data_IF_984873452077
#
_entry.id   IF_984873452077
#
_cell.length_a   1.000
_cell.length_b   1.000
_cell.length_c   1.000
_cell.angle_alpha   90.00
_cell.angle_beta   90.00
_cell.angle_gamma   90.00
#
_symmetry.space_group_name_H-M   'P 1'
#
loop_
_entity.id
_entity.type
_entity.pdbx_description
1 polymer ?
#
# COMPACT_ATOMS: atom_id res chain seq x y z
N UNK A 1 -17.22 -0.54 8.03
CA UNK A 1 -16.29 -1.16 7.53
C UNK A 1 -15.38 -0.55 7.97
N UNK A 2 -14.37 -1.54 8.59
CA UNK A 2 -12.97 -1.00 9.57
C UNK A 2 -12.13 -0.47 8.77
N UNK A 3 -11.44 0.16 8.45
CA UNK A 3 -10.47 1.08 7.98
C UNK A 3 -9.21 0.43 8.18
N UNK A 4 -8.51 -0.74 7.62
CA UNK A 4 -7.51 -1.58 8.27
C UNK A 4 -6.31 -1.12 7.62
N UNK A 5 -5.45 0.00 8.37
CA UNK A 5 -4.43 0.60 8.23
C UNK A 5 -3.27 0.18 8.46
N UNK A 6 -3.34 -0.75 9.81
CA UNK A 6 -1.88 -1.56 9.85
C UNK A 6 -2.66 -2.87 9.50
N UNK A 7 -1.30 -3.99 8.89
CA UNK A 7 -1.09 -5.40 9.29
C UNK A 7 -1.53 -5.87 10.24
N UNK A 8 -1.58 -4.98 11.56
CA UNK A 8 -1.52 -5.47 12.44
C UNK A 8 -3.02 -6.04 13.34
N UNK A 9 -3.45 -5.12 12.28
CA UNK A 9 -5.51 -5.14 12.17
C UNK A 9 -5.59 -6.56 11.39
N UNK A 10 -4.67 -7.28 10.84
CA UNK A 10 -5.07 -8.80 10.19
C UNK A 10 -5.23 -9.78 10.99
N UNK A 11 -5.88 -10.11 11.69
CA UNK A 11 -6.06 -11.30 12.85
C UNK A 11 -5.45 -12.63 11.81
N UNK A 12 -4.98 -12.79 10.48
CA UNK A 12 -4.51 -13.82 9.38
C UNK A 12 -3.19 -14.16 9.78
N UNK A 13 -2.60 -12.51 9.96
CA UNK A 13 -1.25 -12.11 9.61
C UNK A 13 -0.87 -11.99 11.54
N UNK A 14 -0.97 -12.19 12.44
CA UNK A 14 -0.88 -12.11 14.02
C UNK A 14 0.36 -13.68 14.46
N UNK A 15 0.40 -14.20 13.69
CA UNK A 15 1.05 -15.53 14.22
C UNK A 15 2.40 -15.43 13.59
N UNK A 16 2.58 -14.28 12.73
CA UNK A 16 3.42 -14.50 11.37
C UNK A 16 4.50 -13.27 11.92
N UNK A 17 5.80 -13.20 12.19
CA UNK A 17 6.73 -12.63 12.30
C UNK A 17 7.42 -11.17 11.44
N UNK A 18 7.53 -9.90 11.91
CA UNK A 18 7.94 -8.60 10.63
C UNK A 18 7.89 -9.03 9.64
N UNK A 19 8.59 -10.04 9.26
CA UNK A 19 9.71 -10.21 7.98
C UNK A 19 8.46 -11.19 7.42
N UNK A 20 8.16 -12.13 7.86
CA UNK A 20 7.29 -13.06 7.30
C UNK A 20 5.78 -12.26 6.75
N UNK A 21 5.22 -11.05 7.60
CA UNK A 21 4.39 -11.01 7.48
C UNK A 21 4.27 -10.06 5.79
N UNK A 22 5.63 -8.74 5.78
CA UNK A 22 6.01 -8.81 4.47
C UNK A 22 6.19 -10.11 3.49
N UNK A 23 6.83 -10.70 3.83
CA UNK A 23 6.68 -11.73 2.37
C UNK A 23 5.64 -12.43 1.90
N UNK A 24 4.96 -12.73 2.99
CA UNK A 24 3.86 -12.66 2.71
C UNK A 24 2.56 -11.67 2.00
N UNK A 25 2.42 -10.66 1.89
CA UNK A 25 1.71 -9.47 1.76
C UNK A 25 2.87 -9.13 -0.09
N UNK A 26 3.53 -9.76 0.27
CA UNK A 26 4.30 -9.91 -1.07
C UNK A 26 3.85 -10.70 -2.49
N UNK A 27 3.64 -11.85 -1.71
CA UNK A 27 3.34 -12.86 -2.14
C UNK A 27 1.79 -12.30 -2.58
N UNK A 28 0.85 -12.47 -1.59
CA UNK A 28 -0.47 -11.58 -2.14
C UNK A 28 -0.22 -10.38 -2.97
N UNK A 29 0.64 -9.40 -3.23
CA UNK A 29 0.70 -8.44 -4.19
C UNK A 29 0.93 -9.03 -5.46
N UNK A 30 1.56 -10.09 -5.66
CA UNK A 30 2.14 -11.06 -6.86
C UNK A 30 0.43 -11.42 -7.52
N UNK A 31 -0.31 -11.99 -6.80
CA UNK A 31 -1.16 -12.55 -7.64
C UNK A 31 -2.37 -11.62 -7.88
N UNK A 32 -2.30 -10.22 -7.81
CA UNK A 32 -3.26 -9.13 -7.89
C UNK A 32 -3.20 -9.52 -9.82
N UNK A 33 -4.44 -9.69 -10.06
CA UNK A 33 -4.72 -10.20 -11.53
C UNK A 33 -4.45 -8.04 -12.32
N UNK A 34 -4.35 -8.39 -13.47
CA UNK A 34 -3.77 -7.56 -14.37
C UNK A 34 -4.95 -6.01 -14.02
N UNK A 35 -6.00 -6.37 -14.40
CA UNK A 35 -7.00 -5.04 -14.56
C UNK A 35 -7.26 -4.41 -12.62
N UNK A 36 -6.72 -5.37 -11.80
CA UNK A 36 -6.56 -5.21 -10.17
C UNK A 36 -5.14 -4.21 -10.03
N UNK A 37 -4.19 -4.24 -10.96
CA UNK A 37 -3.07 -3.66 -10.64
C UNK A 37 -3.04 -2.61 -11.25
N UNK A 38 -3.75 -2.64 -12.44
CA UNK A 38 -4.02 -1.18 -13.36
C UNK A 38 -4.83 -0.04 -12.80
N UNK A 39 -5.76 -0.55 -12.14
CA UNK A 39 -6.73 0.17 -10.96
C UNK A 39 -5.56 0.50 -9.75
N UNK A 40 -5.22 -0.37 -9.34
CA UNK A 40 -4.20 0.50 -8.22
C UNK A 40 -3.64 1.34 -8.46
N UNK A 41 -2.65 1.22 -9.32
CA UNK A 41 -2.17 1.75 -10.39
C UNK A 41 -2.27 3.81 -11.01
N UNK A 42 -3.95 3.53 -11.32
CA UNK A 42 -4.87 4.43 -11.40
C UNK A 42 -5.25 5.06 -9.84
N UNK A 43 -5.43 4.28 -9.24
CA UNK A 43 -5.81 5.01 -8.02
C UNK A 43 -4.43 5.99 -7.27
N UNK A 44 -3.47 5.05 -7.39
CA UNK A 44 -1.76 5.94 -6.85
C UNK A 44 -1.76 7.17 -7.83
N UNK A 45 -1.49 7.20 -8.77
CA UNK A 45 -1.38 8.54 -10.42
C UNK A 45 -2.51 9.30 -9.82
N UNK A 46 -3.88 9.42 -9.82
CA UNK A 46 -4.83 10.15 -9.13
C UNK A 46 -4.84 11.05 -7.33
N UNK A 47 -4.34 10.05 -6.71
CA UNK A 47 -3.82 10.59 -5.49
C UNK A 47 -2.64 11.48 -5.19
N UNK A 48 -1.06 11.04 -6.61
CA UNK A 48 -0.17 11.88 -6.94
C UNK A 48 -0.32 13.09 -7.72
N UNK A 49 -1.35 13.04 -8.59
CA UNK A 49 -1.57 14.01 -9.92
C UNK A 49 -1.70 15.29 -8.53
N UNK A 50 -2.44 15.67 -8.15
CA UNK A 50 -3.49 17.08 -7.85
C UNK A 50 -2.16 18.07 -6.96
N UNK A 51 -1.78 16.90 -5.59
CA UNK A 51 -0.07 17.55 -4.50
C UNK A 51 0.59 17.74 -5.69
N UNK A 52 1.03 17.05 -6.80
CA UNK A 52 1.83 17.92 -7.66
C UNK A 52 1.63 18.46 -8.13
N UNK A 53 0.82 18.79 -8.92
CA UNK A 53 -0.05 20.43 -9.52
C UNK A 53 0.28 21.60 -8.20
N UNK A 54 0.04 21.13 -7.30
CA UNK A 54 -0.26 22.58 -6.23
C UNK A 54 1.34 22.53 -5.95
N UNK A 55 2.64 21.19 -5.97
CA UNK A 55 3.80 22.14 -6.08
C UNK A 55 4.21 23.02 -6.83
N UNK A 56 3.93 22.37 -7.88
CA UNK A 56 4.28 23.01 -8.95
C UNK A 56 4.24 24.71 -9.11
N UNK A 57 3.07 25.16 -8.03
CA UNK A 57 2.87 26.31 -8.11
C UNK A 57 3.45 26.84 -6.57
N UNK A 58 4.75 26.51 -5.89
CA UNK A 58 5.35 26.64 -4.97
C UNK A 58 6.94 27.45 -5.23
N UNK A 59 7.29 27.69 -5.06
CA UNK A 59 8.67 28.38 -5.10
C UNK A 59 9.72 28.31 -3.98
N UNK A 60 11.19 27.81 -3.90
CA UNK A 60 11.93 28.11 -2.20
C UNK A 60 11.66 27.26 -1.39
N UNK A 61 11.56 27.70 -0.22
CA UNK A 61 11.22 26.92 0.90
C UNK A 61 10.31 26.21 1.31
N UNK A 62 8.78 26.73 0.79
CA UNK A 62 7.52 26.15 0.56
C UNK A 62 7.26 25.38 0.01
N UNK A 63 8.38 25.17 -1.37
CA UNK A 63 7.99 23.89 -1.72
C UNK A 63 8.85 22.68 -1.42
N UNK A 64 9.72 23.22 -0.78
CA UNK A 64 10.42 21.69 0.01
C UNK A 64 9.87 20.99 1.05
N UNK A 65 9.28 21.86 2.04
CA UNK A 65 8.66 21.94 2.89
C UNK A 65 7.00 20.95 2.50
N UNK A 66 6.43 21.16 1.91
CA UNK A 66 5.02 20.81 1.03
C UNK A 66 5.54 19.64 0.63
N UNK A 67 6.52 19.26 -0.44
CA UNK A 67 7.02 18.28 -0.71
C UNK A 67 7.23 17.02 -0.08
N UNK A 68 8.45 17.39 1.23
CA UNK A 68 7.97 16.27 2.32
C UNK A 68 6.96 16.51 3.02
N UNK A 69 5.94 16.75 3.07
CA UNK A 69 4.68 16.66 3.74
C UNK A 69 3.53 15.67 2.60
N UNK A 70 3.94 16.08 1.07
CA UNK A 70 3.16 15.14 0.33
C UNK A 70 3.29 13.76 0.36
N UNK A 71 4.86 13.70 0.27
CA UNK A 71 5.28 12.12 0.09
C UNK A 71 5.10 11.47 1.49
N UNK A 72 4.96 12.18 2.96
CA UNK A 72 4.65 11.67 4.20
C UNK A 72 3.22 11.31 3.69
N UNK A 73 2.25 12.21 2.92
CA UNK A 73 0.68 11.64 3.17
C UNK A 73 0.63 10.85 2.34
N UNK A 74 1.43 10.95 1.09
CA UNK A 74 1.50 9.83 0.21
C UNK A 74 1.32 8.16 0.90
N UNK A 75 2.51 8.12 1.73
CA UNK A 75 3.06 6.86 2.11
C UNK A 75 1.90 6.57 3.11
N UNK A 76 1.35 7.21 3.92
CA UNK A 76 0.57 6.98 4.77
C UNK A 76 -0.72 6.26 3.97
N UNK A 77 -1.22 7.20 2.89
CA UNK A 77 -2.70 6.73 2.69
C UNK A 77 -2.48 5.68 1.52
N UNK A 78 -1.00 5.37 0.71
CA UNK A 78 -1.24 3.89 -0.20
C UNK A 78 -0.83 3.17 0.56
N UNK A 79 -0.33 2.48 2.08
CA UNK A 79 -0.34 1.25 2.37
C UNK A 79 -1.77 0.89 2.62
N UNK A 80 -2.33 1.52 3.25
CA UNK A 80 -3.81 0.94 3.27
C UNK A 80 -4.58 0.30 1.95
N UNK A 81 -4.55 1.13 1.29
CA UNK A 81 -5.13 1.17 -0.13
C UNK A 81 -4.49 -0.48 -0.58
N UNK A 82 -3.44 -0.38 -0.57
CA UNK A 82 -2.61 -1.73 -1.18
C UNK A 82 -2.93 -2.64 -0.49
N UNK A 83 -3.06 -2.85 1.07
CA UNK A 83 -3.58 -3.74 1.86
C UNK A 83 -5.07 -4.09 1.42
N UNK A 84 -5.88 -3.31 1.58
CA UNK A 84 -7.10 -3.62 0.94
C UNK A 84 -7.18 -4.45 -0.81
N UNK A 85 -6.58 -4.56 -1.86
CA UNK A 85 -6.54 -5.14 -2.54
C UNK A 85 -5.74 -6.40 -2.57
N UNK A 86 -4.65 -6.51 -1.32
CA UNK A 86 -4.39 -7.87 -1.56
C UNK A 86 -4.46 -8.36 -0.25
N UNK A 87 -5.51 -8.05 0.65
CA UNK A 87 -6.53 -8.70 1.60
C UNK A 87 -7.08 -10.03 1.08
N UNK A 88 -7.61 -9.54 -0.12
CA UNK A 88 -8.50 -10.58 -1.31
C UNK A 88 -7.64 -12.12 -1.39
N UNK A 89 -6.22 -11.70 -1.65
CA UNK A 89 -5.47 -13.16 -2.01
C UNK A 89 -4.61 -13.25 -0.40
N UNK A 90 -4.43 -13.31 0.65
CA UNK A 90 -3.81 -13.03 1.53
C UNK A 90 -4.11 -14.54 1.89
N UNK A 91 -5.50 -15.48 2.14
CA UNK A 91 -5.18 -16.70 2.53
C UNK A 91 -4.88 -17.19 1.54
N UNK A 92 -4.50 -17.43 0.60
CA UNK A 92 -3.87 -17.66 -0.58
C UNK A 92 -2.34 -18.20 -0.49
N UNK A 93 -2.07 -16.88 -0.59
CA UNK A 93 -0.62 -16.17 -0.12
C UNK A 93 0.28 -17.11 0.88
N UNK A 94 -0.85 -16.83 2.13
CA UNK A 94 -0.71 -17.52 3.45
C UNK A 94 -0.24 -19.18 3.71
N UNK A 95 -1.51 -19.79 2.65
CA UNK A 95 -1.42 -21.36 2.50
C UNK A 95 -0.07 -21.69 1.37
N UNK A 96 0.42 -20.29 0.20
CA UNK A 96 1.44 -20.67 -0.30
C UNK A 96 2.79 -20.69 0.71
N UNK A 97 2.80 -19.80 1.39
CA UNK A 97 4.14 -19.72 1.99
C UNK A 97 4.47 -20.30 3.17
N UNK A 98 2.77 -20.91 3.84
CA UNK A 98 3.22 -22.46 4.71
C UNK A 98 3.67 -23.62 3.99
N UNK A 99 3.16 -23.48 2.60
CA UNK A 99 3.90 -25.04 1.53
C UNK A 99 4.84 -24.87 1.26
N UNK A 100 5.91 -23.63 1.19
CA UNK A 100 7.49 -23.16 0.90
C UNK A 100 8.20 -23.33 2.03
N UNK A 101 7.76 -22.86 3.37
CA UNK A 101 8.48 -22.54 4.36
C UNK A 101 8.44 -24.14 4.93
#
# INVERSE_FOLDING_TARGET
>A
MAFIFSTNKIPELESYSLQQRQQILTLAAHKLTAPEKFVLNILKLIMLVPPFLFLAQLDGILFVVSLFGVLGVYFILLRPISLLFTRKYLSDAIKQYNKLA
#
